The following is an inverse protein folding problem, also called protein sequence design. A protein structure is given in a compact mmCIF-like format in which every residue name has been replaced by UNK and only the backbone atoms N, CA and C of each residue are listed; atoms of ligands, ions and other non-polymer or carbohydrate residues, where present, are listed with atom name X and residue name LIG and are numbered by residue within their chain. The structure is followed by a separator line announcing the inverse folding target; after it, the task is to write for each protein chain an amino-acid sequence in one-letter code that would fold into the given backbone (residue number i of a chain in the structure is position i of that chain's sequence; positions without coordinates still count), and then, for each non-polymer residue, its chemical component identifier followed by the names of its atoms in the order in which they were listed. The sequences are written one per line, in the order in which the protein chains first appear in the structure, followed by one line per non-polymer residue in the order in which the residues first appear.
data_IF_460272052811
#
_entry.id   IF_460272052811
#
_cell.length_a   1.000
_cell.length_b   1.000
_cell.length_c   1.000
_cell.angle_alpha   90.00
_cell.angle_beta   90.00
_cell.angle_gamma   90.00
#
_symmetry.space_group_name_H-M   'P 1'
#
loop_
_entity.id
_entity.type
_entity.pdbx_description
1 polymer ?
#
# COMPACT_ATOMS: atom_id res chain seq x y z
N UNK A 1 16.93 5.89 -35.00
CA UNK A 1 15.47 5.25 -34.66
C UNK A 1 16.09 5.39 -32.98
N UNK A 2 15.06 5.26 -32.24
CA UNK A 2 15.37 5.12 -30.55
C UNK A 2 16.29 4.21 -29.94
N UNK A 3 17.40 4.46 -29.35
CA UNK A 3 17.85 3.00 -28.57
C UNK A 3 16.49 2.22 -27.53
N UNK A 4 17.38 0.90 -27.53
CA UNK A 4 15.96 -0.02 -26.76
C UNK A 4 16.88 1.10 -25.13
N UNK A 5 17.36 0.90 -24.92
CA UNK A 5 17.10 2.11 -23.60
C UNK A 5 16.49 3.17 -23.85
N UNK A 6 16.50 3.72 -24.20
CA UNK A 6 15.64 4.99 -24.44
C UNK A 6 14.07 4.71 -24.59
N UNK A 7 13.62 3.12 -25.55
CA UNK A 7 12.18 3.00 -25.70
C UNK A 7 11.77 2.85 -24.26
N UNK A 8 12.48 1.46 -23.53
CA UNK A 8 12.30 1.30 -22.27
C UNK A 8 12.14 2.22 -21.20
N UNK A 9 12.87 3.30 -21.32
CA UNK A 9 12.92 4.32 -20.22
C UNK A 9 11.04 4.95 -20.67
N UNK A 10 10.82 5.27 -21.58
CA UNK A 10 9.47 5.39 -22.36
C UNK A 10 8.34 4.86 -21.70
N UNK A 11 8.18 3.47 -22.09
CA UNK A 11 7.69 2.84 -21.51
C UNK A 11 7.50 2.56 -20.25
N UNK A 12 8.63 2.33 -19.61
CA UNK A 12 8.97 2.54 -17.78
C UNK A 12 7.76 4.19 -17.32
N UNK A 13 7.88 5.20 -18.00
CA UNK A 13 7.03 6.40 -17.52
C UNK A 13 5.92 6.38 -17.91
N UNK A 14 5.32 5.75 -19.20
CA UNK A 14 3.71 5.32 -19.47
C UNK A 14 3.10 3.76 -18.58
N UNK A 15 4.12 3.35 -17.69
CA UNK A 15 3.51 2.27 -16.62
C UNK A 15 3.65 0.90 -17.33
N UNK A 16 4.32 1.07 -18.82
CA UNK A 16 3.96 -0.34 -19.65
C UNK A 16 5.05 -1.38 -19.12
N UNK A 17 5.00 -1.62 -17.74
CA UNK A 17 6.35 -2.53 -17.09
C UNK A 17 7.32 -3.44 -17.87
N UNK A 18 6.36 -4.20 -18.18
CA UNK A 18 6.69 -5.99 -18.92
C UNK A 18 6.91 -5.30 -20.38
N UNK A 19 6.76 -4.40 -21.06
CA UNK A 19 7.63 -3.69 -22.52
C UNK A 19 8.61 -3.33 -22.13
N UNK A 20 8.81 -2.09 -21.05
CA UNK A 20 9.86 -1.49 -20.23
C UNK A 20 11.01 -2.92 -20.41
N UNK A 21 10.82 -4.41 -20.05
CA UNK A 21 11.25 -5.05 -19.28
C UNK A 21 11.97 -6.01 -20.74
N UNK A 22 11.29 -6.02 -21.59
CA UNK A 22 11.63 -6.57 -22.70
C UNK A 22 12.57 -5.55 -23.37
N UNK A 23 12.77 -4.33 -23.74
CA UNK A 23 13.46 -3.49 -24.07
C UNK A 23 15.05 -2.86 -23.03
N UNK A 24 14.47 -3.32 -21.82
CA UNK A 24 15.77 -3.38 -21.13
C UNK A 24 16.26 -4.44 -21.39
N UNK A 25 15.84 -5.30 -21.43
CA UNK A 25 16.57 -6.75 -21.64
C UNK A 25 17.46 -6.91 -23.26
N UNK A 26 17.26 -5.87 -24.09
CA UNK A 26 17.74 -5.79 -25.42
C UNK A 26 18.48 -4.92 -25.39
N UNK A 27 18.64 -3.92 -24.71
CA UNK A 27 19.56 -3.12 -24.18
C UNK A 27 20.70 -3.57 -23.94
N UNK A 28 20.84 -4.18 -22.45
CA UNK A 28 21.36 -4.85 -21.79
C UNK A 28 22.57 -5.84 -22.70
N UNK A 29 21.46 -6.66 -23.45
CA UNK A 29 22.10 -7.88 -24.33
C UNK A 29 23.15 -7.13 -25.33
N UNK A 30 23.10 -5.93 -25.70
CA UNK A 30 23.93 -5.11 -26.24
C UNK A 30 25.10 -4.39 -25.54
N UNK A 31 24.66 -3.79 -24.19
CA UNK A 31 25.83 -3.00 -23.44
C UNK A 31 25.76 -3.50 -22.04
N UNK A 32 26.46 -4.65 -21.98
CA UNK A 32 26.81 -5.97 -21.22
C UNK A 32 27.37 -5.44 -19.78
N UNK A 33 28.27 -3.82 -19.65
CA UNK A 33 28.69 -3.17 -18.79
C UNK A 33 28.42 -1.74 -18.26
N UNK A 34 27.35 -1.54 -18.76
CA UNK A 34 26.53 -0.40 -18.29
C UNK A 34 25.78 -0.79 -16.69
N UNK A 35 26.35 -0.03 -16.05
CA UNK A 35 25.64 -0.19 -14.20
C UNK A 35 24.43 0.75 -14.80
N UNK A 36 24.02 1.32 -15.38
CA UNK A 36 22.99 2.21 -15.34
C UNK A 36 21.39 1.57 -16.10
N UNK A 37 22.22 0.62 -16.44
CA UNK A 37 20.80 -0.27 -17.11
C UNK A 37 20.20 -1.12 -16.38
N UNK A 38 20.96 -1.71 -15.38
CA UNK A 38 20.79 -2.92 -14.37
C UNK A 38 20.49 -1.98 -13.31
N UNK A 39 20.55 -1.08 -12.94
CA UNK A 39 19.75 -0.41 -11.91
C UNK A 39 18.15 0.23 -12.83
N UNK A 40 18.01 0.38 -13.80
CA UNK A 40 17.15 0.91 -14.42
C UNK A 40 15.94 -0.25 -14.46
N UNK A 41 16.64 -1.33 -14.70
CA UNK A 41 15.83 -3.10 -15.47
C UNK A 41 15.94 -3.40 -13.69
N UNK A 42 16.24 -3.20 -12.79
CA UNK A 42 16.15 -3.53 -11.27
C UNK A 42 15.03 -2.93 -11.02
N UNK A 43 14.50 -1.60 -10.91
CA UNK A 43 13.60 -0.55 -10.64
C UNK A 43 12.11 -1.44 -11.40
N UNK A 44 12.53 -1.47 -12.59
CA UNK A 44 11.09 -2.27 -13.66
C UNK A 44 10.64 -3.53 -13.17
N UNK A 45 11.76 -4.52 -12.52
CA UNK A 45 11.34 -5.52 -12.00
C UNK A 45 10.99 -5.54 -10.92
N UNK A 46 11.29 -4.53 -9.88
CA UNK A 46 10.71 -4.30 -8.59
C UNK A 46 9.10 -3.95 -8.79
N UNK A 47 8.79 -3.25 -9.68
CA UNK A 47 7.77 -2.11 -9.97
C UNK A 47 6.41 -3.83 -10.46
N UNK A 48 7.34 -4.63 -11.36
CA UNK A 48 6.47 -5.95 -11.45
C UNK A 48 6.80 -7.24 -10.49
N UNK A 49 6.67 -6.96 -9.43
CA UNK A 49 6.86 -7.26 -7.85
C UNK A 49 7.87 -8.68 -8.06
N UNK A 50 8.78 -8.75 -9.21
CA UNK A 50 10.12 -10.01 -9.31
C UNK A 50 11.28 -9.38 -8.38
N UNK A 51 10.86 -9.23 -7.13
CA UNK A 51 11.99 -8.84 -6.20
C UNK A 51 13.41 -9.31 -6.10
N UNK A 52 13.27 -11.08 -6.16
CA UNK A 52 14.71 -11.17 -6.35
C UNK A 52 15.44 -11.30 -7.64
N UNK A 53 14.90 -11.10 -8.76
CA UNK A 53 15.63 -10.33 -9.79
C UNK A 53 15.88 -9.26 -9.75
N UNK A 54 14.93 -7.96 -8.94
CA UNK A 54 15.30 -6.87 -8.86
C UNK A 54 16.56 -6.68 -7.66
N UNK A 55 16.94 -7.70 -6.63
CA UNK A 55 18.37 -7.36 -6.19
C UNK A 55 19.40 -8.29 -7.01
N UNK A 56 19.09 -8.91 -8.08
CA UNK A 56 19.86 -9.74 -8.55
C UNK A 56 20.90 -8.14 -9.77
N UNK A 57 19.73 -7.76 -10.35
CA UNK A 57 20.03 -6.55 -10.93
C UNK A 57 21.08 -5.45 -10.18
N UNK A 58 20.57 -5.41 -9.23
CA UNK A 58 21.09 -4.07 -8.43
C UNK A 58 22.20 -4.42 -8.02
N UNK A 59 22.58 -5.93 -7.52
CA UNK A 59 23.99 -6.38 -6.88
C UNK A 59 24.79 -5.90 -8.46
N UNK A 60 24.11 -6.90 -9.72
CA UNK A 60 25.10 -6.64 -10.83
C UNK A 60 25.53 -5.04 -11.00
N UNK A 61 24.45 -4.14 -10.86
CA UNK A 61 24.65 -2.54 -10.98
C UNK A 61 26.23 -1.98 -10.03
N UNK A 62 25.67 -2.45 -8.58
CA UNK A 62 27.46 -2.12 -7.47
C UNK A 62 28.32 -2.79 -7.77
N UNK A 63 28.17 -4.34 -8.53
CA UNK A 63 29.61 -4.67 -9.07
C UNK A 63 30.59 -4.26 -10.02
N UNK A 64 29.63 -3.41 -11.37
CA UNK A 64 29.97 -2.75 -12.83
C UNK A 64 30.36 -1.34 -11.63
N UNK A 65 29.47 -0.59 -10.76
CA UNK A 65 29.64 0.64 -10.43
C UNK A 65 29.33 0.91 -9.03
N UNK A 66 30.19 0.57 -7.83
CA UNK A 66 29.85 0.62 -6.11
C UNK A 66 29.74 1.80 -5.91
N UNK A 67 29.98 2.98 -6.72
CA UNK A 67 29.60 4.63 -6.47
C UNK A 67 28.44 5.07 -6.70
N UNK A 68 27.25 4.42 -7.38
CA UNK A 68 26.08 4.56 -7.44
C UNK A 68 25.05 4.82 -6.62
N UNK A 69 24.47 5.76 -5.83
CA UNK A 69 23.62 5.65 -4.02
C UNK A 69 22.68 5.04 -4.66
N UNK A 70 22.18 5.29 -6.11
CA UNK A 70 20.70 4.67 -6.67
C UNK A 70 20.89 3.19 -6.83
N UNK A 71 22.07 2.51 -7.25
CA UNK A 71 22.11 0.78 -6.95
C UNK A 71 21.70 -0.09 -5.74
N UNK A 72 22.16 0.87 -4.75
CA UNK A 72 22.12 0.25 -3.39
C UNK A 72 21.03 0.47 -2.74
N UNK A 73 19.82 2.33 -3.19
CA UNK A 73 18.49 2.23 -2.95
C UNK A 73 18.31 1.11 -3.34
N UNK A 74 18.37 0.76 -5.04
CA UNK A 74 17.01 -0.31 -5.38
C UNK A 74 17.57 -1.49 -4.52
N UNK A 75 18.71 -1.99 -4.06
CA UNK A 75 19.17 -3.59 -3.75
C UNK A 75 18.34 -3.13 -2.24
N UNK A 76 18.22 -2.06 -1.41
CA UNK A 76 17.17 -1.88 -0.53
C UNK A 76 16.01 -2.49 -0.26
N UNK A 77 15.26 -1.29 -1.03
CA UNK A 77 14.24 -1.58 -1.81
C UNK A 77 13.32 -2.93 -2.05
N UNK A 78 14.22 -3.56 -2.85
CA UNK A 78 13.93 -5.21 -2.75
C UNK A 78 13.87 -6.07 -2.01
N UNK A 79 15.18 -5.96 -1.30
CA UNK A 79 15.48 -6.65 -0.17
C UNK A 79 14.17 -6.62 1.21
N UNK A 80 14.14 -5.51 1.18
CA UNK A 80 12.37 -5.08 2.26
C UNK A 80 11.73 -5.65 1.83
N UNK A 81 11.15 -5.61 0.30
CA UNK A 81 10.08 -6.31 -0.41
C UNK A 81 10.02 -8.18 -0.20
N UNK A 82 11.08 -8.08 -0.04
CA UNK A 82 11.36 -9.94 0.30
C UNK A 82 11.51 -10.14 2.03
N UNK A 83 11.02 -8.99 2.93
CA UNK A 83 11.37 -9.41 4.20
C UNK A 83 12.87 -9.54 4.74
N UNK A 84 13.94 -9.44 3.97
CA UNK A 84 15.08 -9.06 4.41
C UNK A 84 15.46 -7.82 5.10
N UNK A 85 14.56 -7.72 6.01
CA UNK A 85 15.06 -6.33 6.63
C UNK A 85 16.48 -5.94 7.08
N UNK A 86 17.32 -6.77 7.42
CA UNK A 86 18.49 -6.69 7.73
C UNK A 86 20.04 -6.09 6.59
N UNK A 87 19.28 -7.07 5.25
CA UNK A 87 20.22 -6.88 4.39
C UNK A 87 19.64 -5.62 3.83
N UNK A 88 18.22 -5.21 3.63
CA UNK A 88 17.46 -3.45 3.33
C UNK A 88 18.47 -2.78 4.09
N UNK A 89 18.45 -2.89 5.17
CA UNK A 89 19.11 -1.77 6.26
C UNK A 89 20.71 -1.49 6.19
N UNK A 90 21.13 -2.70 5.73
CA UNK A 90 22.82 -2.58 5.16
C UNK A 90 22.62 -1.48 3.67
N UNK A 91 21.89 -2.40 2.95
CA UNK A 91 21.83 -1.38 1.81
C UNK A 91 21.49 -0.20 1.40
N UNK A 92 20.42 0.26 2.16
CA UNK A 92 20.03 1.71 2.64
C UNK A 92 21.59 3.07 3.39
N UNK A 93 21.66 2.26 4.66
CA UNK A 93 22.87 2.92 5.06
C UNK A 93 24.05 3.07 4.32
N UNK A 94 24.55 1.83 3.07
CA UNK A 94 25.50 2.29 1.96
C UNK A 94 25.54 3.40 1.15
N UNK A 95 24.03 3.60 0.44
CA UNK A 95 23.66 4.39 -0.05
C UNK A 95 23.80 5.98 0.31
N UNK A 96 22.97 5.83 1.84
CA UNK A 96 23.19 6.57 2.90
C UNK A 96 24.63 7.56 2.96
N UNK A 97 25.75 6.80 3.27
CA UNK A 97 27.01 7.30 3.56
C UNK A 97 27.55 7.45 2.02
N UNK A 98 27.07 7.09 0.71
CA UNK A 98 27.37 8.02 -0.83
C UNK A 98 26.61 8.89 -0.75
N UNK A 99 25.22 9.33 -0.89
CA UNK A 99 24.52 10.63 -1.23
C UNK A 99 23.45 10.28 -0.09
N UNK A 100 23.52 11.17 1.13
CA UNK A 100 22.96 11.50 2.28
C UNK A 100 20.93 11.73 2.02
N UNK A 101 20.22 11.08 1.64
CA UNK A 101 18.75 11.88 1.45
C UNK A 101 17.59 11.50 2.51
N UNK A 102 16.77 12.10 2.91
CA UNK A 102 15.64 12.25 3.94
C UNK A 102 15.43 10.80 3.37
N UNK A 103 14.93 10.25 2.57
CA UNK A 103 14.24 9.56 2.19
C UNK A 103 15.33 7.83 2.67
N UNK A 104 16.06 8.15 2.46
CA UNK A 104 17.35 6.88 2.67
C UNK A 104 16.72 6.52 4.61
N UNK A 105 16.96 7.86 4.78
CA UNK A 105 16.91 7.85 6.43
C UNK A 105 15.38 7.23 6.92
N UNK A 106 14.28 7.33 6.02
CA UNK A 106 12.96 6.86 6.31
C UNK A 106 13.54 5.49 5.72
N UNK A 107 13.53 5.03 4.93
CA UNK A 107 14.18 3.47 4.55
C UNK A 107 14.32 2.68 5.79
N UNK A 108 15.80 3.32 6.56
CA UNK A 108 16.77 2.79 7.42
C UNK A 108 15.61 2.40 8.76
N UNK A 109 14.87 3.46 8.99
CA UNK A 109 14.03 3.50 10.16
C UNK A 109 12.88 2.79 10.15
N UNK A 110 11.95 2.11 8.81
CA UNK A 110 11.27 1.19 8.25
C UNK A 110 12.31 -0.14 8.66
N UNK A 111 13.15 -0.31 8.21
CA UNK A 111 13.87 -1.67 8.54
C UNK A 111 14.30 -1.69 10.25
N UNK A 112 14.46 -0.92 10.82
CA UNK A 112 14.38 -0.96 12.30
C UNK A 112 13.35 -1.17 12.83
N UNK A 113 12.06 -0.61 12.82
CA UNK A 113 10.71 -0.75 13.35
C UNK A 113 10.28 -2.55 12.91
N UNK A 114 10.39 -2.71 11.32
CA UNK A 114 10.81 -4.28 11.36
C UNK A 114 11.28 -5.62 12.09
N UNK A 115 12.44 -4.62 11.89
CA UNK A 115 13.04 -5.41 13.14
C UNK A 115 13.08 -5.71 14.28
N UNK A 116 12.89 -4.41 15.09
CA UNK A 116 12.36 -4.09 17.07
C UNK A 116 11.06 -5.49 16.73
N UNK A 117 9.93 -5.21 16.17
CA UNK A 117 8.46 -6.19 15.66
C UNK A 117 8.74 -7.51 15.68
N UNK A 118 9.83 -8.11 15.03
CA UNK A 118 10.51 -9.24 14.71
C UNK A 118 11.02 -9.86 16.40
N UNK A 119 11.65 -9.22 16.69
CA UNK A 119 12.91 -9.49 18.19
C UNK A 119 11.49 -9.48 19.13
N UNK A 120 10.82 -8.50 19.37
CA UNK A 120 9.45 -8.73 20.38
C UNK A 120 8.52 -9.50 20.17
N UNK A 121 7.91 -10.44 19.34
CA UNK A 121 7.61 -11.37 18.96
C UNK A 121 8.24 -12.83 19.36
N UNK A 122 9.68 -12.63 19.32
CA UNK A 122 10.54 -14.09 19.85
C UNK A 122 10.80 -14.02 20.94
N UNK A 123 10.74 -12.92 21.94
CA UNK A 123 11.13 -12.58 22.81
C UNK A 123 9.75 -12.95 23.79
N UNK A 124 8.15 -13.04 23.21
CA UNK A 124 7.29 -13.61 23.98
C UNK A 124 7.25 -15.18 23.59
N UNK A 125 7.65 -15.74 23.10
CA UNK A 125 8.12 -17.47 22.91
C UNK A 125 9.19 -18.26 23.84
N UNK A 126 9.73 -17.58 24.91
CA UNK A 126 11.01 -17.75 25.58
C UNK A 126 10.59 -18.03 26.93
N UNK A 127 9.65 -17.32 27.09
CA UNK A 127 9.68 -17.17 28.61
C UNK A 127 9.50 -18.25 29.58
N UNK A 128 9.13 -19.48 28.21
CA UNK A 128 8.66 -21.32 29.14
C UNK A 128 9.83 -21.95 29.06
N UNK A 129 10.82 -21.45 28.87
CA UNK A 129 12.37 -22.67 29.03
C UNK A 129 13.56 -22.23 30.11
N UNK A 130 12.97 -21.16 31.08
CA UNK A 130 14.09 -21.52 32.52
C UNK A 130 14.30 -22.91 33.31
N UNK A 131 14.92 -24.00 32.31
CA UNK A 131 15.25 -25.66 32.75
C UNK A 131 15.90 -25.01 34.25
N UNK A 132 14.83 -26.20 35.49
CA UNK A 132 15.65 -26.24 36.38
C UNK A 132 17.09 -26.54 36.60
N UNK A 133 17.54 -26.83 37.68
CA UNK A 133 19.21 -26.84 37.83
C UNK A 133 18.96 -28.41 38.24
N UNK A 134 19.90 -29.37 38.22
CA UNK A 134 20.13 -31.16 38.30
C UNK A 134 19.91 -31.09 39.84
N UNK A 135 18.96 -32.69 40.27
CA UNK A 135 19.25 -32.54 41.94
C UNK A 135 20.11 -33.25 42.66
N UNK A 136 20.90 -33.79 43.41
CA UNK A 136 22.09 -34.40 44.32
C UNK A 136 20.91 -35.71 44.88
N UNK A 137 21.50 -36.51 45.01
CA UNK A 137 20.85 -38.39 45.59
C UNK A 137 20.49 -38.28 47.01
N UNK A 138 18.99 -38.67 47.21
CA UNK A 138 18.95 -39.01 48.57
C UNK A 138 19.09 -40.45 49.23
N UNK A 139 19.27 -40.72 50.38
CA UNK A 139 18.07 -41.15 51.07
C UNK A 139 17.58 -40.64 52.14
N UNK A 140 16.20 -40.98 53.15
CA UNK A 140 15.61 -42.49 53.18
C UNK A 140 14.12 -41.90 53.84
N UNK A 141 12.82 -42.94 53.50
CA UNK A 141 11.30 -42.67 53.80
C UNK A 141 10.65 -42.08 54.83
N UNK A 142 9.08 -42.34 54.51
CA UNK A 142 8.09 -42.38 55.62
C UNK A 142 7.40 -41.51 55.99
N UNK A 143 6.01 -41.74 56.54
CA UNK A 143 5.06 -41.62 55.46
C UNK A 143 3.85 -40.04 55.66
N UNK A 144 2.52 -40.62 54.99
CA UNK A 144 1.45 -39.50 55.00
C UNK A 144 0.71 -39.40 56.20
N UNK A 145 0.03 -38.84 56.77
CA UNK A 145 -1.37 -38.44 55.47
C UNK A 145 -1.90 -37.49 55.12
N UNK A 146 -3.04 -37.33 54.54
CA UNK A 146 -3.58 -36.42 54.13
C UNK A 146 -5.00 -35.88 55.22
N UNK A 147 -5.47 -35.20 55.06
CA UNK A 147 -6.71 -34.81 54.96
C UNK A 147 -7.96 -33.51 54.29
N UNK A 148 -7.94 -32.97 53.37
CA UNK A 148 -9.61 -32.61 52.57
C UNK A 148 -9.85 -31.51 52.93
N UNK A 149 -10.38 -30.29 52.39
CA UNK A 149 -10.20 -29.33 51.69
C UNK A 149 -11.62 -28.29 52.14
N UNK A 150 -11.26 -26.94 51.83
CA UNK A 150 -12.35 -25.84 52.37
C UNK A 150 -11.52 -24.84 51.04
N UNK A 151 -12.45 -23.31 50.41
CA UNK A 151 -12.90 -23.49 49.29
C UNK A 151 -12.06 -22.05 48.57
N UNK A 152 -11.96 -21.95 47.20
CA UNK A 152 -11.96 -21.53 46.17
C UNK A 152 -12.74 -20.00 46.51
N UNK A 153 -11.81 -18.70 46.41
CA UNK A 153 -11.94 -17.56 46.07
C UNK A 153 -11.60 -17.55 44.67
N UNK A 154 -12.61 -17.15 43.54
CA UNK A 154 -12.38 -17.30 41.82
C UNK A 154 -11.59 -15.56 41.82
N UNK A 155 -10.44 -15.34 41.16
CA UNK A 155 -10.23 -14.40 40.83
C UNK A 155 -11.12 -14.11 39.44
N UNK A 156 -12.07 -13.22 39.23
CA UNK A 156 -12.79 -12.88 37.98
C UNK A 156 -11.38 -12.65 36.90
N UNK A 157 -11.92 -13.61 35.71
CA UNK A 157 -11.09 -13.15 34.71
C UNK A 157 -11.41 -11.84 33.73
N UNK A 158 -9.99 -10.64 34.15
CA UNK A 158 -9.94 -9.62 33.16
C UNK A 158 -10.14 -10.46 31.59
N UNK A 159 -10.87 -10.86 30.72
CA UNK A 159 -11.09 -11.42 29.21
C UNK A 159 -10.16 -10.12 28.75
N UNK A 160 -8.89 -10.01 27.71
CA UNK A 160 -8.71 -9.15 27.32
C UNK A 160 -9.59 -8.49 26.19
N UNK A 161 -9.76 -7.16 26.11
CA UNK A 161 -10.18 -6.79 25.03
C UNK A 161 -9.77 -7.44 23.50
N UNK A 162 -10.94 -8.03 22.56
CA UNK A 162 -10.96 -8.71 21.46
C UNK A 162 -9.83 -7.46 20.79
N UNK A 163 -8.76 -8.26 19.89
CA UNK A 163 -8.34 -7.59 18.97
C UNK A 163 -8.96 -7.34 17.79
N UNK A 164 -9.19 -6.03 17.49
CA UNK A 164 -10.29 -5.62 16.43
C UNK A 164 -9.40 -5.88 14.94
N UNK A 165 -9.12 -6.92 13.94
CA UNK A 165 -8.09 -7.26 13.60
C UNK A 165 -8.76 -6.49 11.51
N UNK A 166 -7.73 -5.46 11.31
CA UNK A 166 -8.14 -5.10 10.05
C UNK A 166 -8.46 -5.97 8.58
N UNK A 167 -8.99 -5.64 7.97
CA UNK A 167 -9.35 -6.25 6.28
C UNK A 167 -9.20 -4.75 5.50
N UNK A 168 -9.25 -4.85 4.34
CA UNK A 168 -8.82 -4.22 3.26
C UNK A 168 -9.20 -4.74 2.04
N UNK A 169 -9.76 -4.42 1.29
CA UNK A 169 -9.97 -5.13 -0.49
C UNK A 169 -9.61 -3.85 -1.55
N UNK A 170 -9.37 -4.66 -2.84
CA UNK A 170 -9.45 -4.17 -3.73
C UNK A 170 -9.54 -4.85 -5.20
N UNK A 171 -9.82 -4.86 -6.21
CA UNK A 171 -10.45 -5.38 -7.48
C UNK A 171 -10.04 -4.87 -8.77
N UNK A 172 -9.83 -5.52 -9.94
CA UNK A 172 -9.65 -5.39 -11.20
C UNK A 172 -11.30 -5.57 -11.72
N UNK A 173 -11.09 -5.35 -13.21
CA UNK A 173 -12.77 -5.98 -13.73
C UNK A 173 -13.00 -6.94 -14.08
N UNK A 174 -11.80 -8.42 -13.78
CA UNK A 174 -12.21 -9.83 -13.72
C UNK A 174 -12.00 -10.25 -11.87
N UNK A 175 -10.65 -10.23 -11.23
CA UNK A 175 -10.98 -10.24 -9.98
C UNK A 175 -11.21 -9.44 -9.10
N UNK A 176 -11.28 -10.33 -7.86
CA UNK A 176 -11.24 -9.27 -6.16
C UNK A 176 -9.86 -9.67 -5.59
N UNK A 177 -9.39 -8.87 -4.76
CA UNK A 177 -8.18 -9.44 -3.85
C UNK A 177 -9.19 -8.78 -2.08
N UNK A 178 -8.75 -9.19 -1.34
CA UNK A 178 -8.96 -8.94 -0.12
C UNK A 178 -7.89 -9.59 0.69
N UNK A 179 -7.49 -8.32 1.36
CA UNK A 179 -6.93 -8.56 2.56
C UNK A 179 -6.56 -8.52 3.93
N UNK A 180 -6.18 -9.69 4.66
CA UNK A 180 -6.38 -9.40 6.10
C UNK A 180 -5.29 -9.37 6.93
N UNK A 181 -5.57 -8.28 7.47
CA UNK A 181 -3.83 -8.04 8.21
C UNK A 181 -3.70 -8.49 9.37
N UNK A 182 -3.60 -9.84 9.62
CA UNK A 182 -2.92 -10.84 10.51
C UNK A 182 -1.99 -11.63 10.56
N UNK A 183 -1.06 -11.31 11.37
CA UNK A 183 0.84 -11.87 11.10
C UNK A 183 0.66 -13.20 11.82
N UNK A 184 1.83 -14.50 11.09
CA UNK A 184 2.45 -15.55 11.77
C UNK A 184 1.04 -16.50 11.39
N UNK A 185 0.13 -16.47 10.26
CA UNK A 185 -1.11 -17.23 10.66
C UNK A 185 -0.59 -18.54 10.04
N UNK A 186 -1.00 -19.50 10.37
CA UNK A 186 -0.23 -20.70 9.74
C UNK A 186 -1.51 -21.24 8.54
N UNK A 187 -1.39 -22.15 7.52
CA UNK A 187 -2.81 -22.46 6.69
C UNK A 187 -3.55 -23.79 7.70
N UNK A 188 -2.99 -24.20 8.37
CA UNK A 188 -3.44 -25.17 9.04
C UNK A 188 -4.89 -24.99 10.57
N UNK A 189 -4.10 -23.71 10.77
CA UNK A 189 -5.25 -22.57 11.91
C UNK A 189 -5.83 -21.93 11.22
N UNK A 190 -6.27 -21.88 9.49
CA UNK A 190 -7.11 -21.15 8.95
C UNK A 190 -8.15 -21.92 8.47
N UNK A 191 -9.60 -22.13 8.41
CA UNK A 191 -10.79 -22.22 7.87
C UNK A 191 -11.08 -21.54 6.93
N UNK A 192 -11.37 -21.66 5.55
CA UNK A 192 -11.92 -20.32 4.59
C UNK A 192 -12.27 -21.05 3.64
N UNK A 193 -13.97 -20.65 3.66
CA UNK A 193 -15.05 -21.39 2.70
C UNK A 193 -15.35 -20.24 1.80
N UNK A 194 -15.18 -20.60 0.44
CA UNK A 194 -15.48 -19.42 -0.52
C UNK A 194 -16.74 -19.91 -1.55
N UNK A 195 -18.00 -19.15 -1.56
CA UNK A 195 -19.07 -19.97 -1.95
C UNK A 195 -19.46 -18.88 -3.03
N UNK A 196 -20.10 -19.11 -4.35
CA UNK A 196 -20.82 -18.24 -5.72
C UNK A 196 -20.70 -16.83 -4.89
N UNK A 197 -21.59 -16.66 -3.72
CA UNK A 197 -21.93 -15.52 -2.94
C UNK A 197 -21.90 -14.73 -2.10
N UNK A 198 -20.76 -15.99 -1.41
CA UNK A 198 -20.25 -15.52 0.36
C UNK A 198 -18.95 -15.89 0.39
N UNK A 199 -18.37 -15.47 1.27
CA UNK A 199 -16.75 -15.44 1.90
C UNK A 199 -17.20 -15.54 3.22
N UNK A 200 -16.63 -17.04 4.18
CA UNK A 200 -16.74 -17.00 5.75
C UNK A 200 -15.22 -17.65 5.78
N UNK A 201 -15.01 -16.88 7.16
CA UNK A 201 -13.59 -17.00 7.32
C UNK A 201 -13.41 -17.46 8.74
N UNK A 202 -12.74 -18.58 9.24
CA UNK A 202 -12.09 -18.58 10.55
C UNK A 202 -10.80 -18.94 10.82
N UNK A 203 -10.19 -18.61 11.65
CA UNK A 203 -8.87 -18.15 11.84
C UNK A 203 -8.46 -18.63 13.56
N UNK A 204 -7.68 -19.91 13.86
CA UNK A 204 -7.58 -19.88 15.05
C UNK A 204 -6.03 -19.19 15.29
N UNK A 205 -5.83 -18.42 15.92
CA UNK A 205 -4.90 -17.83 16.28
C UNK A 205 -3.93 -17.95 17.69
N UNK A 206 -4.69 -18.02 18.88
CA UNK A 206 -4.23 -19.25 20.33
C UNK A 206 -5.45 -19.69 20.87
N UNK A 207 -5.63 -20.72 21.73
CA UNK A 207 -6.34 -21.46 22.51
C UNK A 207 -7.03 -20.25 23.18
N UNK A 208 -7.15 -19.23 23.00
CA UNK A 208 -8.01 -18.32 23.43
C UNK A 208 -8.68 -16.92 22.83
N UNK A 209 -8.06 -17.00 21.44
CA UNK A 209 -8.66 -15.96 20.30
C UNK A 209 -8.36 -16.53 18.67
N UNK A 210 -9.80 -16.52 18.90
CA UNK A 210 -10.59 -16.92 17.75
C UNK A 210 -11.04 -15.52 16.66
N UNK A 211 -10.53 -15.36 15.37
CA UNK A 211 -11.28 -14.31 14.27
C UNK A 211 -12.25 -15.23 13.65
N UNK A 212 -12.85 -14.30 13.27
CA UNK A 212 -14.32 -14.80 12.05
C UNK A 212 -14.51 -13.89 11.27
N UNK A 213 -14.92 -14.05 10.18
CA UNK A 213 -15.07 -13.07 9.38
C UNK A 213 -15.81 -13.22 8.24
N UNK A 214 -17.57 -13.00 8.01
CA UNK A 214 -18.50 -13.58 6.95
C UNK A 214 -18.79 -12.35 6.15
N UNK A 215 -18.64 -12.01 4.71
CA UNK A 215 -19.03 -11.32 3.46
C UNK A 215 -20.10 -12.03 2.86
N UNK A 216 -20.98 -11.23 2.56
CA UNK A 216 -21.32 -11.34 1.35
C UNK A 216 -21.15 -10.42 0.02
N UNK A 217 -20.82 -11.07 -1.05
CA UNK A 217 -20.05 -10.79 -2.35
C UNK A 217 -21.13 -9.66 -3.02
N UNK A 218 -21.19 -8.33 -3.38
CA UNK A 218 -21.86 -7.50 -4.37
C UNK A 218 -22.43 -8.43 -5.88
N UNK A 219 -21.52 -9.51 -6.25
CA UNK A 219 -21.70 -9.83 -7.35
C UNK A 219 -21.39 -11.62 -7.24
N UNK A 220 -21.96 -12.38 -8.25
CA UNK A 220 -21.26 -13.43 -8.39
C UNK A 220 -19.68 -14.14 -8.57
N UNK A 221 -19.40 -14.63 -8.04
CA UNK A 221 -17.63 -15.53 -7.44
C UNK A 221 -17.75 -16.57 -8.28
N UNK A 222 -16.19 -16.78 -8.56
CA UNK A 222 -15.93 -18.39 -9.19
C UNK A 222 -15.24 -19.02 -8.25
N UNK A 223 -15.66 -19.94 -6.99
CA UNK A 223 -14.57 -20.28 -6.37
C UNK A 223 -13.69 -21.28 -6.91
N UNK A 224 -13.90 -21.85 -7.73
CA UNK A 224 -12.80 -22.94 -8.82
C UNK A 224 -11.51 -21.90 -9.02
N UNK A 225 -11.79 -20.76 -9.21
CA UNK A 225 -10.74 -19.98 -9.57
C UNK A 225 -10.01 -18.73 -8.14
N UNK A 226 -10.15 -19.51 -7.53
CA UNK A 226 -9.53 -18.66 -6.35
C UNK A 226 -8.44 -18.96 -5.67
N UNK A 227 -7.60 -18.31 -5.33
CA UNK A 227 -6.30 -18.36 -4.60
C UNK A 227 -5.98 -17.51 -3.55
N UNK A 228 -5.58 -18.56 -2.14
CA UNK A 228 -5.43 -18.13 -0.85
C UNK A 228 -3.79 -18.08 -0.78
N UNK A 229 -3.19 -16.64 -0.11
CA UNK A 229 -1.92 -16.31 -0.23
C UNK A 229 -1.84 -16.34 1.61
N UNK A 230 -0.74 -17.00 2.30
CA UNK A 230 -0.64 -16.70 3.51
C UNK A 230 0.54 -16.26 3.57
N UNK A 231 0.93 -15.54 4.13
CA UNK A 231 2.03 -14.07 3.81
C UNK A 231 2.49 -14.14 5.50
N UNK A 232 3.51 -13.80 5.88
CA UNK A 232 3.87 -13.01 7.69
C UNK A 232 2.81 -12.28 7.89
N UNK A 233 2.52 -11.14 7.28
CA UNK A 233 1.96 -9.80 7.65
C UNK A 233 0.87 -9.70 7.39
N UNK A 234 -0.22 -11.05 6.67
CA UNK A 234 -1.47 -10.88 5.79
C UNK A 234 -1.47 -11.82 5.52
N UNK A 235 -3.17 -12.59 5.32
CA UNK A 235 -3.83 -13.52 4.33
C UNK A 235 -4.62 -12.66 2.86
N UNK A 236 -4.03 -12.77 2.07
CA UNK A 236 -4.34 -12.51 0.46
C UNK A 236 -5.45 -13.30 0.16
N UNK A 237 -6.23 -13.27 -0.51
CA UNK A 237 -7.64 -13.99 -1.17
C UNK A 237 -7.95 -13.49 -2.08
N UNK A 238 -7.55 -14.23 -3.33
CA UNK A 238 -7.69 -13.12 -4.09
C UNK A 238 -8.84 -14.33 -5.51
N UNK A 239 -10.14 -14.00 -6.00
CA UNK A 239 -11.09 -14.28 -5.71
C UNK A 239 -11.72 -13.81 -7.62
N UNK A 240 -11.61 -14.94 -8.75
CA UNK A 240 -12.35 -14.34 -10.07
C UNK A 240 -13.87 -13.69 -9.95
N UNK A 241 -14.19 -12.80 -10.63
CA UNK A 241 -15.59 -12.31 -10.62
C UNK A 241 -16.16 -13.42 -11.80
N UNK A 242 -17.42 -14.00 -11.60
CA UNK A 242 -17.82 -14.33 -12.83
C UNK A 242 -18.54 -13.59 -13.90
N UNK A 243 -18.82 -12.68 -13.76
CA UNK A 243 -19.26 -11.28 -14.54
C UNK A 243 -17.92 -9.97 -14.51
N UNK A 244 -17.53 -9.43 -15.32
CA UNK A 244 -16.46 -8.65 -15.41
C UNK A 244 -16.84 -7.52 -15.53
N UNK A 245 -16.53 -6.64 -14.40
CA UNK A 245 -16.99 -5.50 -14.59
C UNK A 245 -16.77 -4.78 -13.10
N UNK A 246 -16.75 -3.38 -13.00
CA UNK A 246 -16.45 -2.83 -11.11
C UNK A 246 -17.50 -3.01 -10.31
N UNK A 247 -17.04 -3.39 -8.85
CA UNK A 247 -18.20 -3.54 -8.44
C UNK A 247 -18.11 -2.04 -7.27
N UNK A 248 -19.12 -0.99 -6.99
CA UNK A 248 -19.06 -0.25 -6.55
C UNK A 248 -18.93 -0.49 -4.90
N UNK A 249 -18.85 -1.75 -4.13
CA UNK A 249 -18.15 -1.75 -2.74
C UNK A 249 -18.25 -3.82 -2.76
N UNK A 250 -17.52 -4.07 -1.62
CA UNK A 250 -17.35 -5.82 -1.71
C UNK A 250 -18.53 -6.59 -1.26
N UNK A 251 -19.41 -5.71 -1.00
CA UNK A 251 -20.83 -6.37 0.51
C UNK A 251 -21.98 -5.98 -0.87
N UNK A 252 -23.14 -6.91 -0.61
CA UNK A 252 -24.49 -6.54 -0.99
C UNK A 252 -24.74 -5.64 -0.24
N UNK A 253 -25.16 -4.43 -0.31
CA UNK A 253 -25.93 -4.08 0.68
C UNK A 253 -27.60 -4.25 0.15
N UNK A 254 -28.19 -4.55 1.35
CA UNK A 254 -29.74 -4.89 0.67
C UNK A 254 -30.18 -3.56 1.36
N UNK A 255 -30.48 -2.53 -0.01
CA UNK A 255 -30.84 -1.29 -0.28
C UNK A 255 -32.98 -1.58 -0.33
N UNK A 256 -33.29 -1.35 0.61
CA UNK A 256 -34.89 -1.10 0.95
C UNK A 256 -35.55 -0.56 -0.60
N UNK A 257 -36.20 -0.71 -1.31
CA UNK A 257 -36.46 -0.16 -2.67
C UNK A 257 -37.06 1.23 -2.23
N UNK A 258 -36.89 2.35 -2.79
CA UNK A 258 -37.64 3.55 -3.61
C UNK A 258 -37.75 4.16 -4.79
N UNK A 259 -37.99 3.59 -6.05
CA UNK A 259 -38.24 4.12 -7.06
C UNK A 259 -37.20 5.29 -7.95
N UNK A 260 -37.42 4.45 -9.21
CA UNK A 260 -36.41 5.18 -10.21
C UNK A 260 -37.15 6.42 -10.67
N UNK A 261 -36.71 7.65 -11.33
CA UNK A 261 -37.53 8.46 -12.23
C UNK A 261 -36.14 8.26 -12.82
N UNK A 262 -36.83 7.39 -14.43
CA UNK A 262 -36.15 7.58 -16.12
C UNK A 262 -36.02 9.34 -16.51
N UNK A 263 -34.67 9.79 -17.38
CA UNK A 263 -35.39 10.66 -17.51
C UNK A 263 -34.14 10.49 -19.10
N UNK A 264 -34.00 9.73 -20.08
CA UNK A 264 -33.22 10.18 -21.54
C UNK A 264 -33.34 11.65 -21.89
N UNK A 265 -32.81 12.84 -22.43
CA UNK A 265 -32.69 12.93 -23.60
C UNK A 265 -31.65 14.19 -24.37
N UNK A 266 -31.18 13.71 -25.65
CA UNK A 266 -30.41 14.52 -26.49
C UNK A 266 -29.47 15.54 -25.83
N UNK A 267 -27.92 15.44 -26.21
CA UNK A 267 -27.29 16.92 -26.08
C UNK A 267 -25.99 16.47 -27.20
N UNK A 268 -26.02 16.53 -28.57
CA UNK A 268 -24.89 16.12 -29.58
C UNK A 268 -23.44 16.65 -28.88
N UNK A 269 -22.23 16.08 -29.23
CA UNK A 269 -20.91 16.56 -28.91
C UNK A 269 -20.07 17.65 -30.01
N UNK A 270 -19.84 18.67 -28.90
CA UNK A 270 -19.17 20.33 -29.68
C UNK A 270 -17.85 20.01 -30.05
N UNK A 271 -17.28 19.86 -31.17
CA UNK A 271 -16.10 19.81 -31.34
C UNK A 271 -15.10 21.04 -31.07
N UNK A 272 -14.11 20.21 -30.18
CA UNK A 272 -12.43 21.40 -29.65
C UNK A 272 -11.68 20.97 -30.31
N UNK A 273 -10.50 21.93 -30.34
CA UNK A 273 -9.03 21.03 -30.75
C UNK A 273 -8.16 20.59 -30.38
N UNK A 274 -7.53 19.82 -31.06
CA UNK A 274 -6.35 19.23 -30.16
C UNK A 274 -5.39 20.15 -30.43
N UNK A 275 -5.03 20.20 -29.36
CA UNK A 275 -3.78 21.43 -29.10
C UNK A 275 -2.53 19.93 -28.71
N UNK A 276 -1.06 19.75 -29.22
CA UNK A 276 -0.32 19.20 -28.94
C UNK A 276 0.46 18.84 -27.09
N UNK A 277 0.70 17.51 -26.73
CA UNK A 277 1.74 17.58 -25.70
C UNK A 277 2.79 17.13 -25.81
N UNK A 278 3.20 17.13 -27.36
CA UNK A 278 4.88 16.44 -27.16
C UNK A 278 5.50 17.22 -27.53
N UNK A 279 5.22 18.48 -26.62
CA UNK A 279 6.32 19.78 -26.45
C UNK A 279 6.75 19.93 -25.50
N UNK A 280 6.62 19.09 -24.36
CA UNK A 280 6.90 19.66 -23.12
C UNK A 280 8.05 18.30 -22.54
N UNK A 281 8.72 17.38 -22.88
CA UNK A 281 9.65 16.31 -22.89
C UNK A 281 10.77 16.80 -22.99
N UNK A 282 11.50 17.44 -23.35
CA UNK A 282 12.94 17.67 -23.77
C UNK A 282 13.61 18.28 -22.29
N UNK A 283 13.03 18.32 -21.41
CA UNK A 283 14.01 18.82 -20.23
C UNK A 283 13.80 17.46 -18.78
N UNK A 284 14.78 16.91 -18.62
CA UNK A 284 14.05 15.61 -17.98
C UNK A 284 13.88 16.39 -16.01
N UNK A 285 12.11 15.75 -15.96
CA UNK A 285 11.82 15.68 -14.59
C UNK A 285 12.70 14.34 -13.67
N UNK A 286 13.58 14.68 -12.60
CA UNK A 286 13.80 14.34 -11.67
C UNK A 286 12.42 12.97 -10.87
N UNK A 287 12.45 12.07 -10.42
CA UNK A 287 12.06 11.39 -9.80
C UNK A 287 10.54 11.80 -9.23
N UNK A 288 9.34 11.08 -9.36
CA UNK A 288 7.80 11.15 -9.77
C UNK A 288 7.65 11.59 -7.82
N UNK A 289 7.63 12.30 -7.05
CA UNK A 289 7.03 12.64 -6.07
C UNK A 289 5.82 12.63 -5.68
N UNK A 290 4.95 11.52 -5.19
CA UNK A 290 3.80 11.12 -5.26
C UNK A 290 2.72 11.85 -4.17
N UNK A 291 1.53 11.96 -5.05
CA UNK A 291 0.75 12.41 -4.43
C UNK A 291 0.57 14.09 -4.03
N UNK A 292 0.11 14.31 -2.80
CA UNK A 292 -0.09 15.80 -2.58
C UNK A 292 1.06 16.73 -3.08
N UNK A 293 2.40 16.32 -3.04
CA UNK A 293 3.24 17.16 -3.08
C UNK A 293 3.38 17.21 -5.08
N UNK A 294 3.11 16.27 -5.52
CA UNK A 294 3.08 16.38 -7.47
C UNK A 294 1.89 17.31 -7.47
N UNK A 295 0.78 17.24 -7.04
CA UNK A 295 -0.69 18.19 -6.72
C UNK A 295 0.04 19.56 -6.42
N UNK A 296 1.04 20.04 -5.52
CA UNK A 296 1.22 21.13 -5.27
C UNK A 296 2.29 21.79 -5.75
N UNK A 297 2.85 20.98 -6.48
CA UNK A 297 4.21 21.67 -7.33
C UNK A 297 3.47 21.89 -8.43
N UNK A 298 2.21 20.87 -9.68
CA UNK A 298 1.40 21.35 -10.36
C UNK A 298 0.49 22.58 -10.11
N UNK A 299 0.25 22.73 -9.03
CA UNK A 299 -0.38 24.12 -8.62
C UNK A 299 0.46 25.63 -8.52
N UNK A 300 1.75 25.07 -8.06
CA UNK A 300 2.70 25.84 -7.96
C UNK A 300 3.18 26.56 -9.19
N UNK A 301 3.10 25.29 -10.36
CA UNK A 301 3.60 26.11 -11.53
C UNK A 301 2.46 26.68 -12.33
N UNK A 302 1.26 26.31 -11.78
CA UNK A 302 0.19 27.05 -12.83
C UNK A 302 0.16 28.65 -12.23
N UNK A 303 0.40 28.52 -11.30
CA UNK A 303 0.03 29.68 -10.58
C UNK A 303 1.67 30.67 -11.02
N UNK A 304 2.61 30.29 -10.89
CA UNK A 304 3.83 30.77 -11.45
C UNK A 304 3.41 31.68 -12.74
N UNK A 305 3.17 30.37 -13.76
CA UNK A 305 2.78 30.80 -15.27
C UNK A 305 1.94 31.27 -15.53
N UNK A 306 0.84 31.54 -14.24
CA UNK A 306 -0.41 32.04 -14.74
C UNK A 306 -0.52 33.38 -14.80
N UNK A 307 -1.43 34.13 -15.87
CA UNK A 307 -1.43 35.87 -15.87
C UNK A 307 -2.23 36.30 -14.82
N UNK A 308 -1.89 37.71 -14.33
CA UNK A 308 -2.28 37.98 -12.85
C UNK A 308 -4.16 38.15 -13.11
N UNK A 309 -4.92 37.66 -13.92
CA UNK A 309 -6.20 37.69 -14.16
C UNK A 309 -6.38 36.09 -13.18
N UNK A 310 -5.79 35.51 -13.85
CA UNK A 310 -5.65 33.97 -13.76
C UNK A 310 -5.30 33.12 -12.17
N UNK A 311 -4.23 34.49 -12.03
CA UNK A 311 -3.87 34.01 -10.39
C UNK A 311 -5.05 34.87 -9.64
N UNK A 312 -5.38 35.88 -9.93
CA UNK A 312 -6.35 36.57 -9.28
C UNK A 312 -8.38 35.57 -9.17
N UNK A 313 -7.73 34.39 -9.89
CA UNK A 313 -9.24 33.73 -10.31
C UNK A 313 -9.23 32.50 -9.27
N UNK A 314 -8.08 32.14 -9.16
CA UNK A 314 -7.79 31.03 -8.46
C UNK A 314 -7.62 31.39 -6.90
N UNK A 315 -7.10 32.17 -6.64
CA UNK A 315 -7.21 32.71 -5.09
C UNK A 315 -8.45 33.02 -4.71
N UNK A 316 -9.73 33.85 -5.93
CA UNK A 316 -10.88 34.03 -5.20
C UNK A 316 -11.88 32.59 -4.79
N UNK A 317 -11.81 31.64 -6.02
CA UNK A 317 -11.81 30.36 -6.34
C UNK A 317 -11.72 29.25 -4.77
N UNK A 318 -10.42 29.64 -4.44
CA UNK A 318 -10.28 28.56 -3.22
C UNK A 318 -10.25 29.39 -2.09
N UNK A 319 -10.36 30.99 -1.96
CA UNK A 319 -10.62 31.44 -0.77
C UNK A 319 -12.52 31.09 -0.78
N UNK A 320 -13.17 31.25 -1.48
CA UNK A 320 -14.83 31.31 -1.29
C UNK A 320 -15.30 29.96 -1.20
N UNK A 321 -14.05 28.89 -1.44
CA UNK A 321 -14.66 27.91 -1.73
C UNK A 321 -13.65 26.72 -0.58
N UNK A 322 -13.51 27.34 0.34
CA UNK A 322 -12.53 26.97 1.22
C UNK A 322 -11.77 25.74 0.82
N UNK A 323 -11.15 26.03 -0.16
CA UNK A 323 -10.12 24.81 -0.47
C UNK A 323 -10.34 23.95 -1.67
N UNK A 324 -11.62 24.02 -1.74
CA UNK A 324 -12.36 22.53 -2.09
C UNK A 324 -12.21 22.85 -3.96
N UNK A 325 -12.36 23.54 -4.48
CA UNK A 325 -12.83 24.37 -5.63
C UNK A 325 -11.76 25.48 -6.15
N UNK A 326 -10.94 24.86 -7.29
CA UNK A 326 -10.30 25.70 -8.25
C UNK A 326 -10.94 26.28 -9.67
N UNK A 327 -10.53 27.48 -9.82
CA UNK A 327 -10.88 27.95 -11.10
C UNK A 327 -9.86 29.14 -11.83
N UNK A 328 -9.52 28.66 -12.93
CA UNK A 328 -8.62 29.52 -13.17
C UNK A 328 -9.54 30.95 -14.45
N UNK A 329 -10.69 31.11 -14.73
CA UNK A 329 -11.46 31.91 -15.48
C UNK A 329 -12.36 32.71 -14.75
N UNK A 330 -11.28 34.06 -14.48
CA UNK A 330 -11.67 35.08 -13.82
C UNK A 330 -12.77 35.34 -14.27
N UNK A 331 -13.09 35.68 -15.96
CA UNK A 331 -14.85 35.98 -16.05
C UNK A 331 -16.34 35.47 -15.96
N UNK A 332 -15.79 34.22 -15.33
CA UNK A 332 -16.81 33.29 -14.65
C UNK A 332 -16.97 33.18 -12.95
N UNK A 333 -15.99 33.05 -12.26
CA UNK A 333 -15.93 33.69 -10.81
C UNK A 333 -15.83 34.56 -10.60
N UNK A 334 -15.36 35.86 -11.16
CA UNK A 334 -15.28 37.27 -10.79
C UNK A 334 -16.54 37.73 -10.51
N UNK A 335 -17.63 37.31 -11.07
CA UNK A 335 -18.96 37.93 -10.51
C UNK A 335 -20.06 37.09 -9.70
N UNK A 336 -19.85 35.74 -10.13
CA UNK A 336 -20.10 34.47 -8.99
C UNK A 336 -19.38 34.26 -7.59
N UNK A 337 -19.88 34.09 -6.73
CA UNK A 337 -19.34 33.03 -5.53
C UNK A 337 -19.58 31.57 -5.58
N UNK A 338 -17.92 31.10 -5.77
CA UNK A 338 -18.33 29.83 -5.90
C UNK A 338 -18.00 28.94 -4.24
N UNK A 339 -19.43 28.17 -4.25
CA UNK A 339 -19.44 27.33 -3.07
C UNK A 339 -18.58 26.22 -3.32
N UNK A 340 -17.83 26.22 -2.48
CA UNK A 340 -17.60 24.79 -1.91
C UNK A 340 -18.43 23.61 -1.83
N UNK A 341 -17.98 22.18 -1.81
CA UNK A 341 -18.29 20.71 -1.81
C UNK A 341 -17.32 20.06 -0.85
N UNK A 342 -17.32 19.62 0.51
CA UNK A 342 -16.24 19.49 0.99
C UNK A 342 -16.80 17.67 0.59
N UNK A 343 -15.70 16.72 1.40
CA UNK A 343 -15.99 15.32 1.10
C UNK A 343 -16.92 15.28 2.08
N UNK A 344 -17.43 13.71 1.68
CA UNK A 344 -18.37 13.15 2.34
C UNK A 344 -18.21 12.85 3.81
N UNK A 345 -18.65 13.87 4.96
CA UNK A 345 -18.32 13.61 6.25
C UNK A 345 -17.82 14.74 7.22
N UNK A 346 -17.09 16.00 5.99
CA UNK A 346 -16.76 16.87 6.86
C UNK A 346 -17.92 17.66 6.77
N UNK A 347 -18.29 18.74 7.72
CA UNK A 347 -19.10 20.25 7.95
C UNK A 347 -17.86 21.30 7.28
N UNK A 348 -18.70 22.22 6.83
CA UNK A 348 -18.00 23.61 5.82
C UNK A 348 -18.12 24.44 7.08
N UNK A 349 -17.20 24.98 7.61
CA UNK A 349 -17.13 25.91 8.64
C UNK A 349 -16.56 26.92 7.79
N UNK A 350 -17.57 28.16 7.96
CA UNK A 350 -17.07 29.39 7.17
C UNK A 350 -16.79 30.39 8.47
N UNK A 351 -15.24 31.40 7.60
CA UNK A 351 -14.77 31.89 8.52
C UNK A 351 -15.77 32.87 9.29
N UNK A 352 -16.64 33.54 9.18
CA UNK A 352 -17.86 33.88 9.45
C UNK A 352 -18.15 33.46 11.05
N UNK A 353 -18.29 31.93 10.98
CA UNK A 353 -18.66 30.61 12.22
C UNK A 353 -17.01 30.94 13.88
N UNK A 354 -16.11 31.64 13.47
CA UNK A 354 -14.89 31.89 13.78
C UNK A 354 -15.02 32.32 15.24
N UNK A 355 -15.99 33.63 14.41
CA UNK A 355 -15.82 34.51 15.32
C UNK A 355 -17.05 34.76 16.87
N UNK A 356 -18.04 33.86 16.38
CA UNK A 356 -19.04 33.72 17.04
C UNK A 356 -18.69 32.93 19.05
N UNK A 357 -17.38 32.34 18.67
CA UNK A 357 -16.91 31.23 19.76
C UNK A 357 -16.26 31.63 20.39
N UNK A 358 -15.81 33.03 21.06
CA UNK A 358 -14.46 33.79 22.04
C UNK A 358 -15.80 34.48 23.20
#
# INVERSE_FOLDING_TARGET
MADDFSIANGLFVDEEYEQALVHYNSAIETEKERADYYVKRSFCQYKLKNYTEAVGDATTAITLDSSIPIAHQRKGMACFALEEYEAAKEAFQIAEKLNSTPQLKTWIRKCEAELEDEDEDDDEDDEEHKQPQQPTPAPTPTPTPTPTPIPTPTPTSTAPAPKKYRHDWYQSEKKITIEIFIKKVKKDQAEIEIQENELSIAIKLSEHEEFQLSLEFFGPVNPANSKVEFLSTKIEISIEKKNAGSWPDLEKKEVEQVKSIDTEDTGKPGSFNKKNWDAILAEEPEEKLEGDQALNKVFQDIFANGSDEQKKAMVKSFTESGGTVLSTNWQDVGSREVKGSPPKGLEMKTWKDAELGR
#
